data_IF_575226451284
#
_entry.id   IF_575226451284
#
_cell.length_a   1.000
_cell.length_b   1.000
_cell.length_c   1.000
_cell.angle_alpha   90.00
_cell.angle_beta   90.00
_cell.angle_gamma   90.00
#
_symmetry.space_group_name_H-M   'P 1'
#
loop_
_entity.id
_entity.type
_entity.pdbx_description
1 polymer ?
#
# COMPACT_ATOMS: atom_id res chain seq x y z
N UNK A 1 4.43 3.10 -5.98
CA UNK A 1 3.00 3.16 -5.30
C UNK A 1 2.64 4.68 -5.14
N UNK A 2 2.24 4.82 -6.61
CA UNK A 2 1.40 5.99 -6.59
C UNK A 2 -0.06 6.35 -6.39
N UNK A 3 -1.31 5.37 -6.12
CA UNK A 3 -2.68 4.86 -6.00
C UNK A 3 -2.08 5.06 -4.34
N UNK A 4 -3.53 5.85 -3.74
CA UNK A 4 -3.28 6.08 -2.70
C UNK A 4 -5.14 5.21 -2.51
N UNK A 5 -5.37 4.61 -1.38
CA UNK A 5 -6.63 3.92 -0.83
C UNK A 5 -7.20 5.04 -0.11
N UNK A 6 -8.45 5.32 -0.27
CA UNK A 6 -9.48 6.55 -0.37
C UNK A 6 -10.44 6.12 0.64
N UNK A 7 -10.88 4.58 0.94
CA UNK A 7 -11.29 4.61 2.25
C UNK A 7 -11.00 4.49 3.44
N UNK A 8 -10.10 4.45 3.79
CA UNK A 8 -8.93 4.99 4.84
C UNK A 8 -8.98 6.31 5.50
N UNK A 9 -8.54 6.61 6.75
CA UNK A 9 -8.39 7.34 7.26
C UNK A 9 -7.16 8.13 6.70
N UNK A 10 -7.13 9.35 5.97
CA UNK A 10 -6.14 10.67 5.39
C UNK A 10 -4.93 10.25 6.13
N UNK A 11 -4.43 9.95 7.31
CA UNK A 11 -2.83 9.60 7.63
C UNK A 11 -2.61 8.48 8.13
N UNK A 12 -3.81 7.83 7.39
CA UNK A 12 -2.90 5.70 7.29
C UNK A 12 -2.61 5.47 5.72
N UNK A 13 -3.32 6.20 5.24
CA UNK A 13 -3.49 5.61 3.43
C UNK A 13 -2.08 5.87 3.56
N UNK A 14 -0.92 7.08 3.37
CA UNK A 14 0.79 7.09 2.62
C UNK A 14 1.14 5.89 3.81
N UNK A 15 0.49 5.25 4.72
CA UNK A 15 1.52 4.22 5.44
C UNK A 15 1.27 3.33 4.43
N UNK A 16 -0.16 2.58 4.87
CA UNK A 16 -0.73 1.55 3.96
C UNK A 16 -0.13 1.24 3.05
N UNK A 17 -0.43 2.54 2.11
CA UNK A 17 0.59 2.29 0.26
C UNK A 17 1.74 2.08 0.19
N UNK A 18 2.50 2.11 1.61
CA UNK A 18 3.91 2.11 1.90
C UNK A 18 4.57 0.41 2.14
N UNK A 19 3.16 -0.01 2.82
CA UNK A 19 3.30 -1.61 3.61
C UNK A 19 3.14 -2.36 1.75
N UNK A 20 1.95 -2.04 1.37
CA UNK A 20 1.81 -2.83 -0.38
C UNK A 20 2.88 -2.26 -1.08
N UNK A 21 2.85 -1.71 -1.04
CA UNK A 21 4.35 -1.22 -2.68
C UNK A 21 5.47 -1.84 -1.84
N UNK A 22 5.81 -1.94 -0.35
CA UNK A 22 7.33 -2.55 -0.16
C UNK A 22 7.13 -3.90 -0.23
N UNK A 23 5.75 -4.68 -0.13
CA UNK A 23 5.74 -5.82 -0.28
C UNK A 23 5.55 -6.21 -1.86
N UNK A 24 5.28 -5.59 -3.01
CA UNK A 24 5.02 -6.06 -4.31
C UNK A 24 7.21 -5.33 -4.80
N UNK A 25 7.35 -5.03 -4.01
CA UNK A 25 9.16 -4.33 -4.52
C UNK A 25 9.67 -5.58 -4.65
N UNK A 26 9.79 -6.19 -3.34
CA UNK A 26 9.99 -7.40 -3.67
C UNK A 26 9.81 -8.92 -5.04
N UNK A 27 7.97 -8.53 -5.15
CA UNK A 27 8.16 -9.18 -6.13
C UNK A 27 8.66 -8.98 -7.64
N UNK A 28 9.25 -8.14 -8.12
CA UNK A 28 9.90 -7.18 -9.16
C UNK A 28 11.49 -7.46 -8.13
N UNK A 29 11.73 -7.92 -7.79
CA UNK A 29 13.02 -8.19 -7.00
C UNK A 29 14.09 -6.59 -6.93
N UNK A 30 13.30 -5.68 -6.38
CA UNK A 30 13.66 -4.31 -6.51
C UNK A 30 13.72 -4.38 -4.95
N UNK A 31 14.45 -3.37 -4.02
CA UNK A 31 14.59 -3.30 -2.51
C UNK A 31 14.38 -1.83 -2.50
N UNK A 32 13.95 -1.97 -1.34
CA UNK A 32 13.71 -0.33 -0.57
C UNK A 32 15.30 0.36 0.28
N UNK A 33 15.49 1.64 -0.04
CA UNK A 33 16.82 2.35 0.41
C UNK A 33 16.15 3.29 1.09
N UNK A 34 16.94 3.81 1.96
CA UNK A 34 16.49 4.80 3.27
C UNK A 34 17.81 5.51 3.00
N UNK A 35 17.52 6.84 3.45
CA UNK A 35 18.56 8.50 3.35
C UNK A 35 18.17 9.32 4.45
N UNK A 36 19.05 10.22 4.96
CA UNK A 36 18.74 11.11 5.79
C UNK A 36 17.49 12.07 5.61
N UNK A 37 16.58 12.53 6.13
CA UNK A 37 15.29 13.16 5.12
C UNK A 37 15.87 14.53 5.43
N UNK A 38 15.36 14.72 3.89
CA UNK A 38 15.81 15.95 3.25
C UNK A 38 14.87 17.25 3.70
N UNK A 39 14.35 17.31 4.25
CA UNK A 39 12.79 18.19 4.46
C UNK A 39 13.00 18.79 5.92
N UNK A 40 13.16 19.91 6.38
CA UNK A 40 12.98 20.38 7.91
C UNK A 40 11.23 20.80 7.67
N UNK A 41 10.55 19.85 8.72
CA UNK A 41 9.38 20.25 9.31
C UNK A 41 9.04 21.52 10.44
N UNK A 42 8.56 22.42 9.84
CA UNK A 42 8.33 23.39 10.96
C UNK A 42 6.99 22.84 11.32
N UNK A 43 6.40 22.08 12.87
CA UNK A 43 5.28 21.76 13.20
C UNK A 43 4.42 23.09 13.48
N UNK A 44 3.29 23.57 13.81
CA UNK A 44 2.45 24.22 14.18
C UNK A 44 2.05 23.10 15.50
N UNK A 45 2.00 23.76 16.49
CA UNK A 45 1.34 23.29 17.62
C UNK A 45 -0.40 23.02 17.60
N UNK A 46 -0.66 21.62 16.85
CA UNK A 46 -1.95 21.01 16.51
C UNK A 46 -1.83 19.65 17.74
N UNK A 47 -2.85 19.69 18.59
CA UNK A 47 -3.02 18.53 19.31
C UNK A 47 -2.86 17.18 19.56
N UNK A 48 -1.73 17.11 19.94
CA UNK A 48 -0.92 15.31 19.35
C UNK A 48 -1.57 14.59 19.94
N UNK A 49 -2.94 15.05 20.70
CA UNK A 49 -3.93 13.42 21.06
C UNK A 49 -4.92 13.02 20.27
N UNK A 50 -5.36 13.95 19.47
CA UNK A 50 -6.23 13.84 18.46
C UNK A 50 -5.40 13.02 16.85
N UNK A 51 -4.41 13.59 16.94
CA UNK A 51 -3.58 12.78 15.78
C UNK A 51 -3.13 11.48 16.60
N UNK A 52 -2.73 10.93 17.61
CA UNK A 52 -2.27 9.93 18.22
C UNK A 52 -3.37 8.81 17.86
N UNK A 53 -4.96 9.14 18.76
CA UNK A 53 -6.41 8.49 18.49
C UNK A 53 -6.56 8.42 16.93
N UNK A 54 -5.99 9.14 15.87
CA UNK A 54 -6.46 8.89 14.42
C UNK A 54 -5.13 7.75 13.95
N UNK A 55 -4.16 7.54 14.94
CA UNK A 55 -2.96 6.72 14.53
C UNK A 55 -3.43 5.27 15.68
N UNK A 56 -4.41 5.16 16.37
CA UNK A 56 -4.23 3.82 17.30
C UNK A 56 -5.33 2.55 16.24
N UNK A 57 -5.52 2.76 15.30
CA UNK A 57 -5.76 1.88 14.51
C UNK A 57 -4.08 1.10 13.92
N UNK A 58 -3.79 1.73 12.97
CA UNK A 58 -2.21 1.51 12.97
C UNK A 58 -1.69 0.27 13.86
N UNK A 59 -1.55 1.64 15.02
CA UNK A 59 -1.02 0.50 16.18
C UNK A 59 -1.01 -1.00 16.30
N UNK A 60 -2.96 -0.89 16.03
CA UNK A 60 -3.40 -2.46 16.78
C UNK A 60 -3.10 -3.39 15.35
N UNK A 61 -3.41 -2.63 14.26
CA UNK A 61 -3.79 -3.46 12.93
C UNK A 61 -1.65 -3.73 12.41
N UNK A 62 -0.74 -2.87 12.25
CA UNK A 62 0.40 -2.92 11.69
C UNK A 62 0.93 -4.27 12.15
N UNK A 63 0.99 -5.03 12.65
CA UNK A 63 1.79 -6.23 13.51
C UNK A 63 1.15 -6.96 12.65
N UNK A 64 -0.38 -7.10 12.39
CA UNK A 64 -0.82 -8.03 12.21
C UNK A 64 -1.28 -8.40 10.43
N UNK A 65 -1.08 -7.05 10.33
CA UNK A 65 -0.82 -6.70 8.69
C UNK A 65 0.78 -7.38 8.28
N UNK A 66 2.02 -6.93 8.87
CA UNK A 66 2.89 -7.68 8.46
C UNK A 66 3.01 -8.39 8.23
N UNK A 67 2.83 -9.62 9.13
CA UNK A 67 2.89 -10.64 9.37
C UNK A 67 1.99 -11.17 8.07
N UNK A 68 0.81 -11.00 8.21
CA UNK A 68 -0.23 -11.21 6.76
C UNK A 68 0.56 -11.06 5.01
N UNK A 69 1.75 -10.30 5.40
CA UNK A 69 2.18 -10.21 4.13
C UNK A 69 3.33 -10.87 3.73
N UNK A 70 4.03 -10.94 4.71
CA UNK A 70 4.99 -12.05 4.94
C UNK A 70 4.23 -13.47 4.61
N UNK A 71 3.43 -13.71 5.15
CA UNK A 71 2.67 -14.93 4.77
C UNK A 71 2.18 -15.20 3.11
N UNK A 72 1.66 -14.37 3.00
CA UNK A 72 0.88 -14.09 1.46
C UNK A 72 1.94 -14.27 0.29
N UNK A 73 1.36 -15.24 -0.56
CA UNK A 73 1.53 -15.82 -1.56
C UNK A 73 0.65 -15.72 -2.81
N UNK A 74 1.59 -14.72 -3.77
CA UNK A 74 0.44 -14.42 -4.87
C UNK A 74 0.10 -16.10 -5.70
N UNK A 75 -0.88 -15.69 -6.16
CA UNK A 75 -1.52 -16.52 -7.58
C UNK A 75 -1.06 -16.14 -8.86
N UNK A 76 -0.72 -14.77 -9.05
CA UNK A 76 -0.94 -14.27 -10.12
C UNK A 76 0.83 -14.15 -10.78
N UNK A 77 0.97 -14.17 -11.59
CA UNK A 77 2.61 -14.24 -12.59
C UNK A 77 2.77 -12.80 -13.06
N UNK A 78 1.89 -11.93 -12.68
CA UNK A 78 1.97 -10.23 -13.50
C UNK A 78 1.79 -9.40 -12.37
N UNK A 79 2.46 -8.53 -12.06
CA UNK A 79 2.38 -7.33 -11.06
C UNK A 79 1.13 -6.88 -11.14
N UNK A 80 -0.04 -6.53 -12.52
CA UNK A 80 -1.32 -5.64 -12.31
C UNK A 80 -2.25 -6.88 -11.29
N UNK A 81 -1.83 -8.07 -11.57
CA UNK A 81 -2.92 -9.20 -11.33
C UNK A 81 -2.34 -9.19 -9.44
N UNK A 82 -0.84 -9.40 -9.29
CA UNK A 82 -0.42 -9.32 -7.66
C UNK A 82 -1.04 -8.27 -6.88
N UNK A 83 -1.01 -7.05 -7.36
CA UNK A 83 -1.71 -5.75 -7.20
C UNK A 83 -2.71 -5.81 -6.71
N UNK A 84 -3.47 -6.54 -7.75
CA UNK A 84 -5.33 -6.72 -7.69
C UNK A 84 -5.62 -7.56 -6.15
N UNK A 85 -4.71 -8.76 -6.34
CA UNK A 85 -4.75 -10.15 -5.29
C UNK A 85 -4.47 -9.02 -4.43
N UNK A 86 -3.28 -8.73 -4.13
CA UNK A 86 -3.64 -7.53 -2.74
C UNK A 86 -4.50 -6.61 -2.50
N UNK A 87 -5.30 -6.01 -3.04
CA UNK A 87 -6.27 -5.20 -2.75
C UNK A 87 -7.10 -5.84 -1.93
N UNK A 88 -7.65 -7.09 -2.85
CA UNK A 88 -8.65 -8.00 -2.27
C UNK A 88 -8.27 -9.31 -1.31
N UNK A 89 -7.16 -8.90 -1.28
CA UNK A 89 -6.78 -9.72 0.66
C UNK A 89 -6.71 -8.56 1.61
N UNK A 90 -6.36 -6.95 0.92
CA UNK A 90 -6.96 -5.99 2.03
C UNK A 90 -8.11 -5.73 2.64
N UNK A 91 -8.64 -5.80 1.70
CA UNK A 91 -10.07 -5.82 2.06
C UNK A 91 -11.04 -6.82 2.87
N UNK A 92 -10.81 -8.34 2.56
CA UNK A 92 -11.16 -9.24 3.21
C UNK A 92 -10.38 -9.28 4.66
N UNK A 93 -9.33 -8.59 5.19
CA UNK A 93 -9.43 -8.17 6.52
C UNK A 93 -9.48 -6.81 6.49
N UNK A 94 -10.64 -6.24 6.35
CA UNK A 94 -10.70 -5.00 6.81
C UNK A 94 -9.84 -3.96 6.98
N UNK A 95 -8.75 -3.91 6.00
CA UNK A 95 -7.44 -2.83 6.04
C UNK A 95 -8.28 -1.40 5.00
N UNK A 96 -8.78 -2.06 3.84
CA UNK A 96 -9.77 -1.09 2.98
C UNK A 96 -10.57 -1.35 2.65
N UNK A 97 -11.52 -0.49 1.83
CA UNK A 97 -13.14 -0.84 1.49
C UNK A 97 -13.06 -1.55 0.31
N UNK A 98 -14.61 -1.99 -0.29
CA UNK A 98 -14.68 -2.39 -1.52
C UNK A 98 -14.10 -1.58 -2.91
N UNK A 99 -14.21 0.15 -2.44
CA UNK A 99 -14.32 1.33 -3.40
C UNK A 99 -12.89 1.36 -3.63
N UNK A 100 -11.59 1.19 -2.65
CA UNK A 100 -10.43 0.71 -3.04
C UNK A 100 -10.00 -0.20 -3.84
N UNK A 101 -10.40 -1.28 -3.86
CA UNK A 101 -10.54 -2.30 -4.77
C UNK A 101 -11.09 -2.03 -6.40
N UNK A 102 -12.17 -1.28 -6.69
CA UNK A 102 -12.75 -0.57 -7.82
C UNK A 102 -11.64 0.16 -8.52
N UNK A 103 -11.16 1.46 -7.31
CA UNK A 103 -10.60 2.64 -7.63
C UNK A 103 -9.26 1.96 -8.39
N UNK A 104 -8.61 0.94 -7.46
CA UNK A 104 -7.49 0.09 -7.97
C UNK A 104 -7.45 -0.38 -9.77
N UNK A 105 -8.81 -1.42 -10.20
CA UNK A 105 -8.95 -2.18 -11.14
C UNK A 105 -9.03 -0.98 -12.07
N UNK A 106 -10.21 0.30 -11.83
CA UNK A 106 -9.82 1.76 -13.05
C UNK A 106 -8.70 1.72 -13.07
N UNK A 107 -7.64 2.55 -11.88
CA UNK A 107 -6.51 2.47 -12.19
C UNK A 107 -4.79 1.78 -12.92
N UNK A 108 -5.73 0.14 -13.08
CA UNK A 108 -4.65 -1.05 -13.29
C UNK A 108 -5.13 -0.57 -14.96
N UNK A 109 -6.55 -0.60 -15.59
CA UNK A 109 -7.27 -0.37 -16.62
C UNK A 109 -6.67 0.82 -17.46
N UNK A 110 -6.78 2.34 -16.46
CA UNK A 110 -6.50 3.17 -17.24
C UNK A 110 -4.70 3.14 -17.58
N UNK A 111 -3.72 3.05 -16.54
CA UNK A 111 -2.21 2.63 -17.26
C UNK A 111 -2.14 1.73 -18.50
N UNK A 112 -2.58 0.38 -18.47
CA UNK A 112 -2.87 -0.23 -20.20
C UNK A 112 -3.47 0.50 -20.88
N UNK A 113 -4.17 1.19 -20.74
CA UNK A 113 -4.83 1.96 -21.73
C UNK A 113 -4.01 2.98 -22.46
N UNK A 114 -3.29 3.51 -21.82
CA UNK A 114 -2.04 4.64 -22.36
C UNK A 114 -0.60 3.64 -22.64
N UNK A 115 -0.73 2.78 -22.51
CA UNK A 115 0.49 1.65 -23.18
C UNK A 115 1.44 1.90 -22.35
N UNK A 116 1.09 1.61 -20.76
CA UNK A 116 2.17 1.50 -19.46
C UNK A 116 2.90 0.23 -19.69
N UNK A 117 3.57 0.09 -19.76
CA UNK A 117 4.32 -1.28 -19.67
C UNK A 117 4.78 -1.93 -18.11
N UNK A 118 3.99 -2.55 -17.27
CA UNK A 118 4.26 -2.98 -16.21
C UNK A 118 5.54 -3.60 -16.00
N UNK A 119 6.38 -4.10 -14.56
CA UNK A 119 7.81 -4.82 -14.77
C UNK A 119 7.40 -6.11 -14.69
N UNK A 120 7.93 -6.78 -14.91
CA UNK A 120 8.20 -8.14 -14.92
C UNK A 120 8.10 -8.72 -13.12
N UNK A 121 7.52 -10.07 -12.91
CA UNK A 121 7.95 -10.33 -11.68
C UNK A 121 9.19 -10.88 -11.84
N UNK A 122 10.34 -11.23 -10.74
CA UNK A 122 11.32 -11.67 -10.65
C UNK A 122 11.20 -13.16 -10.50
N UNK A 123 12.02 -13.72 -11.75
CA UNK A 123 12.03 -15.71 -11.32
C UNK A 123 12.63 -15.45 -9.55
N UNK A 124 11.99 -16.56 -8.91
CA UNK A 124 12.04 -16.78 -7.35
C UNK A 124 12.74 -18.21 -7.45
#
# INVERSE_FOLDING_TARGET
>A
GLLLPITVHGRVTDIWRAYFTQRLLWDIGSRLAFSTPWVTQYRNAHNYLADFNSELPLYQQAGALVKLLLEWSPQSHTLPGRLEELYILMYEVNIVGEADVKLLQAWILDLLSVGYEFPTIARS
#
